data_IF_865725810380
#
_entry.id   IF_865725810380
#
_cell.length_a   1.000
_cell.length_b   1.000
_cell.length_c   1.000
_cell.angle_alpha   90.00
_cell.angle_beta   90.00
_cell.angle_gamma   90.00
#
_symmetry.space_group_name_H-M   'P 1'
#
loop_
_entity.id
_entity.type
_entity.pdbx_description
1 polymer ?
#
# COMPACT_ATOMS: atom_id res chain seq x y z
N UNK A 1 -45.58 -5.38 -18.00
CA UNK A 1 -44.41 -5.75 -18.34
C UNK A 1 -43.57 -4.29 -18.18
N UNK A 2 -43.63 -3.27 -18.24
CA UNK A 2 -42.77 -1.94 -17.99
C UNK A 2 -42.55 -1.23 -16.51
N UNK A 3 -43.87 -1.78 -16.37
CA UNK A 3 -43.54 -1.43 -14.20
C UNK A 3 -42.32 -2.50 -13.90
N UNK A 4 -42.56 -3.66 -14.25
CA UNK A 4 -41.24 -4.52 -13.57
C UNK A 4 -40.03 -4.00 -14.12
N UNK A 5 -39.92 -3.33 -15.84
CA UNK A 5 -38.49 -2.89 -15.95
C UNK A 5 -38.03 -2.20 -15.36
N UNK A 6 -39.19 -0.97 -15.39
CA UNK A 6 -38.70 0.74 -14.47
C UNK A 6 -38.32 -0.07 -12.86
N UNK A 7 -38.92 -1.03 -12.38
CA UNK A 7 -38.50 -1.40 -11.16
C UNK A 7 -37.04 -1.56 -10.91
N UNK A 8 -36.49 -2.91 -11.90
CA UNK A 8 -35.56 -3.67 -11.91
C UNK A 8 -34.45 -2.21 -12.10
N UNK A 9 -34.66 -1.34 -13.34
CA UNK A 9 -33.81 -0.37 -13.59
C UNK A 9 -33.47 0.46 -12.30
N UNK A 10 -34.57 0.83 -11.49
CA UNK A 10 -34.24 1.46 -10.81
C UNK A 10 -33.74 0.89 -9.16
N UNK A 11 -33.41 -0.25 -9.17
CA UNK A 11 -32.97 -0.98 -7.74
C UNK A 11 -31.26 -1.35 -8.16
N UNK A 12 -30.81 -1.76 -9.49
CA UNK A 12 -29.85 -1.33 -10.40
C UNK A 12 -29.17 0.13 -9.91
N UNK A 13 -30.22 0.92 -10.53
CA UNK A 13 -29.54 2.57 -10.22
C UNK A 13 -29.29 2.89 -8.56
N UNK A 14 -30.10 2.53 -7.88
CA UNK A 14 -29.67 2.92 -6.61
C UNK A 14 -28.36 1.74 -6.27
N UNK A 15 -28.20 0.43 -6.14
CA UNK A 15 -27.00 -0.01 -6.35
C UNK A 15 -25.48 0.44 -7.12
N UNK A 16 -25.38 1.03 -8.16
CA UNK A 16 -24.67 1.85 -8.62
C UNK A 16 -24.12 3.26 -7.98
N UNK A 17 -25.26 3.82 -7.43
CA UNK A 17 -25.31 5.14 -7.05
C UNK A 17 -24.74 4.83 -5.55
N UNK A 18 -25.21 3.74 -4.73
CA UNK A 18 -24.53 3.50 -3.57
C UNK A 18 -23.02 2.95 -3.58
N UNK A 19 -22.68 1.92 -4.35
CA UNK A 19 -21.40 1.52 -4.93
C UNK A 19 -20.52 3.24 -5.35
N UNK A 20 -21.04 3.63 -6.18
CA UNK A 20 -20.17 4.93 -6.64
C UNK A 20 -19.62 5.54 -4.96
N UNK A 21 -20.73 5.63 -4.36
CA UNK A 21 -20.55 6.84 -3.12
C UNK A 21 -19.54 6.14 -2.23
N UNK A 22 -19.82 5.04 -2.07
CA UNK A 22 -18.68 4.18 -0.80
C UNK A 22 -17.24 4.31 -2.03
N UNK A 23 -17.10 4.05 -3.08
CA UNK A 23 -15.60 4.51 -3.68
C UNK A 23 -15.34 5.73 -3.57
N UNK A 24 -16.33 6.68 -3.97
CA UNK A 24 -15.85 8.02 -3.17
C UNK A 24 -15.37 8.33 -2.13
N UNK A 25 -15.86 7.63 -1.36
CA UNK A 25 -15.74 8.31 0.49
C UNK A 25 -14.53 7.29 0.54
N UNK A 26 -14.34 6.15 0.50
CA UNK A 26 -13.31 5.02 0.32
C UNK A 26 -11.81 5.87 -0.15
N UNK A 27 -12.29 6.99 -1.32
CA UNK A 27 -10.92 7.48 -1.88
C UNK A 27 -10.32 8.58 -1.40
N UNK A 28 -11.86 9.64 -0.31
CA UNK A 28 -11.72 10.71 0.25
C UNK A 28 -10.87 10.27 1.39
N UNK A 29 -10.96 8.84 1.93
CA UNK A 29 -10.51 8.64 3.53
C UNK A 29 -8.76 8.45 3.46
N UNK A 30 -8.64 7.98 2.09
CA UNK A 30 -7.03 7.78 1.82
C UNK A 30 -6.20 8.95 1.93
N UNK A 31 -7.19 10.25 1.51
CA UNK A 31 -6.38 11.47 0.96
C UNK A 31 -6.26 11.96 2.26
N UNK A 32 -7.10 11.86 3.34
CA UNK A 32 -7.24 12.57 4.75
C UNK A 32 -6.27 12.00 5.61
N UNK A 33 -5.99 11.03 5.51
CA UNK A 33 -5.06 9.80 6.06
C UNK A 33 -3.83 9.62 6.32
N UNK A 34 -3.04 10.58 5.38
CA UNK A 34 -0.98 10.42 5.29
C UNK A 34 -1.58 11.23 6.46
N UNK A 35 -0.70 10.76 7.58
CA UNK A 35 -0.25 11.54 8.82
C UNK A 35 1.48 11.73 8.49
N UNK A 36 1.90 11.65 7.48
CA UNK A 36 3.15 11.99 7.53
C UNK A 36 4.12 10.21 7.75
N UNK A 37 3.45 9.70 8.51
CA UNK A 37 4.53 8.07 8.58
C UNK A 37 4.97 7.46 7.71
N UNK A 38 6.23 7.01 7.07
CA UNK A 38 6.19 6.19 6.27
C UNK A 38 6.88 4.59 6.48
N UNK A 39 5.92 4.16 5.93
CA UNK A 39 6.05 2.25 6.19
C UNK A 39 7.23 1.97 5.38
N UNK A 40 8.74 1.29 6.36
CA UNK A 40 9.88 1.28 6.03
C UNK A 40 9.86 -0.21 6.20
N UNK A 41 10.50 -1.38 5.47
CA UNK A 41 10.70 -2.81 5.77
C UNK A 41 12.07 -3.10 5.30
N UNK A 42 13.10 -3.61 6.35
CA UNK A 42 14.05 -4.37 6.01
C UNK A 42 13.59 -5.96 5.60
N UNK A 43 14.42 -5.85 4.63
CA UNK A 43 14.52 -7.40 3.72
C UNK A 43 15.53 -7.94 4.88
N UNK A 44 15.83 -9.22 5.30
CA UNK A 44 16.65 -9.90 6.02
C UNK A 44 17.33 -10.73 5.13
N UNK A 45 18.30 -10.75 5.01
CA UNK A 45 19.81 -11.24 4.14
C UNK A 45 18.86 -12.98 3.79
N UNK A 46 19.22 -13.18 2.63
CA UNK A 46 18.98 -15.05 2.02
C UNK A 46 17.27 -14.56 1.64
N UNK A 47 16.60 -13.50 2.03
CA UNK A 47 14.95 -12.91 1.99
C UNK A 47 14.57 -13.42 0.98
N UNK A 48 14.98 -13.15 -0.74
CA UNK A 48 14.68 -13.07 -1.37
C UNK A 48 13.13 -13.24 -2.07
N UNK A 49 12.72 -14.41 -1.81
CA UNK A 49 11.65 -15.49 -2.33
C UNK A 49 9.95 -15.34 -1.83
N UNK A 50 10.27 -14.36 -0.45
CA UNK A 50 9.73 -14.08 0.52
C UNK A 50 8.74 -12.77 0.39
N UNK A 51 9.95 -11.84 -0.20
CA UNK A 51 9.95 -10.70 -0.59
C UNK A 51 8.82 -9.93 -0.90
N UNK A 52 8.72 -10.79 -2.42
CA UNK A 52 7.77 -10.78 -3.23
C UNK A 52 5.78 -10.97 -2.21
N UNK A 53 5.84 -11.82 -1.90
CA UNK A 53 4.54 -12.62 -1.01
C UNK A 53 4.19 -11.24 -0.24
N UNK A 54 5.03 -10.90 0.21
CA UNK A 54 4.96 -9.74 1.55
C UNK A 54 4.70 -8.54 1.43
N UNK A 55 5.77 -8.11 0.17
CA UNK A 55 4.99 -6.69 -0.90
C UNK A 55 3.38 -6.78 -1.30
N UNK A 56 2.95 -8.21 -1.68
CA UNK A 56 1.63 -8.52 -2.32
C UNK A 56 0.45 -8.34 -1.13
N UNK A 57 1.13 -9.14 -0.15
CA UNK A 57 0.17 -9.19 1.10
C UNK A 57 0.04 -7.91 1.57
N UNK A 58 1.05 -6.91 1.84
CA UNK A 58 0.69 -5.71 2.24
C UNK A 58 -0.22 -4.38 1.75
N UNK A 59 -0.24 -5.02 0.33
CA UNK A 59 -1.10 -4.39 -0.23
C UNK A 59 -2.82 -4.41 -0.52
N UNK A 60 -2.47 -6.50 -0.37
CA UNK A 60 -3.64 -6.79 -0.62
C UNK A 60 -4.56 -6.57 0.82
N UNK A 61 -3.38 -6.70 1.84
CA UNK A 61 -4.37 -6.22 3.46
C UNK A 61 -4.44 -4.73 3.72
N UNK A 62 -4.28 -3.87 2.71
CA UNK A 62 -4.35 -2.63 2.36
C UNK A 62 -3.64 -1.90 3.72
N UNK A 63 -2.35 -2.24 4.49
CA UNK A 63 -1.79 -2.24 5.75
C UNK A 63 -1.25 -0.62 5.20
N UNK A 64 -1.20 -0.16 4.07
CA UNK A 64 -0.38 1.24 4.44
C UNK A 64 -1.17 2.50 4.63
N UNK A 65 -2.69 1.64 3.80
CA UNK A 65 -3.79 2.67 4.50
C UNK A 65 -4.08 2.74 5.85
N UNK A 66 -4.60 1.29 6.22
CA UNK A 66 -4.79 1.09 7.77
C UNK A 66 -3.94 1.56 8.95
N UNK A 67 -2.72 1.66 8.23
CA UNK A 67 -1.34 2.62 8.65
C UNK A 67 -1.15 3.92 8.57
N UNK A 68 -2.03 4.61 8.20
CA UNK A 68 -2.27 5.87 7.84
C UNK A 68 -1.13 6.25 7.26
N UNK A 69 -0.23 5.62 6.37
CA UNK A 69 1.09 6.27 5.59
C UNK A 69 1.10 6.84 4.81
N UNK A 70 2.13 7.55 3.74
CA UNK A 70 1.82 7.91 2.31
C UNK A 70 1.18 6.89 1.21
N UNK A 71 0.84 5.68 1.71
CA UNK A 71 0.23 5.10 0.86
C UNK A 71 1.47 4.19 0.08
N UNK A 72 2.94 4.49 0.06
CA UNK A 72 4.00 3.75 -0.04
C UNK A 72 4.56 2.83 0.52
N UNK A 73 5.38 1.87 0.10
CA UNK A 73 6.29 0.73 1.36
C UNK A 73 7.55 0.97 0.59
N UNK A 74 8.38 1.66 1.48
CA UNK A 74 9.73 1.98 1.55
C UNK A 74 10.84 0.57 1.94
N UNK A 75 11.64 -0.08 1.10
CA UNK A 75 12.10 -1.39 1.14
C UNK A 75 13.31 -0.92 1.42
N UNK A 76 13.84 -1.63 2.37
CA UNK A 76 15.53 -1.28 2.58
C UNK A 76 15.81 -2.68 2.09
N UNK A 77 17.26 -2.76 1.00
CA UNK A 77 17.46 -3.72 0.74
C UNK A 77 19.64 -4.09 0.96
N UNK A 78 19.95 -4.86 1.71
CA UNK A 78 21.08 -5.05 2.23
C UNK A 78 21.92 -5.08 1.24
N UNK A 79 23.29 -4.79 0.87
CA UNK A 79 23.89 -4.94 -0.04
C UNK A 79 24.70 -5.73 -0.23
N UNK A 80 24.27 -5.71 -1.66
CA UNK A 80 25.04 -7.37 -2.25
C UNK A 80 23.70 -8.45 -2.93
N UNK A 81 22.58 -8.11 -2.10
CA UNK A 81 21.60 -9.08 -2.96
C UNK A 81 21.20 -8.74 -3.75
N UNK A 82 21.57 -8.88 -5.43
CA UNK A 82 21.47 -8.52 -6.38
C UNK A 82 19.82 -8.98 -6.84
N UNK A 83 19.49 -9.89 -6.36
CA UNK A 83 18.09 -10.52 -6.60
C UNK A 83 16.73 -9.62 -5.90
N UNK A 84 17.15 -9.49 -4.63
CA UNK A 84 16.27 -8.95 -4.00
C UNK A 84 15.96 -7.52 -4.75
N UNK A 85 16.87 -7.13 -5.12
CA UNK A 85 16.97 -5.81 -6.10
C UNK A 85 16.43 -5.59 -6.96
N UNK A 86 16.39 -6.59 -7.88
CA UNK A 86 15.67 -6.88 -9.08
C UNK A 86 14.17 -7.34 -8.32
N UNK A 87 14.00 -8.11 -7.96
CA UNK A 87 12.52 -8.40 -7.49
C UNK A 87 11.57 -7.07 -6.95
N UNK A 88 12.38 -6.16 -6.38
CA UNK A 88 11.73 -4.86 -5.73
C UNK A 88 11.72 -4.40 -6.96
N UNK A 89 12.64 -3.74 -8.08
CA UNK A 89 12.37 -3.24 -9.29
C UNK A 89 11.33 -3.48 -9.67
N UNK A 90 11.47 -5.00 -10.11
CA UNK A 90 9.80 -5.42 -10.66
C UNK A 90 8.65 -5.14 -9.99
N UNK A 91 8.25 -5.34 -9.08
CA UNK A 91 7.26 -4.82 -7.74
C UNK A 91 7.01 -3.38 -8.04
N UNK A 92 8.07 -2.38 -8.08
CA UNK A 92 7.59 -1.23 -8.43
C UNK A 92 6.66 -0.49 -9.29
N UNK A 93 7.35 -1.43 -10.66
CA UNK A 93 6.22 -1.45 -11.90
C UNK A 93 4.50 -1.54 -11.53
N UNK A 94 4.29 -2.06 -10.68
CA UNK A 94 2.86 -2.67 -9.82
C UNK A 94 2.27 -2.12 -8.63
N UNK A 95 3.26 -1.62 -7.97
CA UNK A 95 3.01 -0.94 -6.51
C UNK A 95 3.54 0.11 -6.20
N UNK A 96 2.87 0.86 -5.54
CA UNK A 96 3.48 2.21 -5.02
C UNK A 96 5.01 1.74 -4.04
N UNK A 97 6.47 1.62 -4.31
CA UNK A 97 7.02 1.09 -3.68
C UNK A 97 8.31 2.00 -4.12
N UNK A 98 8.94 2.14 -3.03
CA UNK A 98 10.39 2.97 -3.21
C UNK A 98 11.85 1.95 -2.64
N UNK A 99 12.81 1.95 -3.02
CA UNK A 99 14.14 1.11 -2.50
C UNK A 99 15.09 2.29 -2.04
N UNK A 100 14.98 2.57 -0.92
CA UNK A 100 16.04 3.29 0.22
C UNK A 100 17.50 2.75 -0.15
N UNK A 101 18.42 3.76 -0.13
CA UNK A 101 19.68 3.32 -0.11
C UNK A 101 19.75 2.69 1.18
N UNK A 102 20.76 1.91 1.50
CA UNK A 102 21.39 1.05 2.54
C UNK A 102 21.53 2.50 3.40
N UNK A 103 21.18 2.70 4.60
CA UNK A 103 21.27 3.70 5.32
C UNK A 103 22.08 3.16 6.46
N UNK A 104 23.36 2.81 6.78
CA UNK A 104 24.11 1.97 7.76
C UNK A 104 24.34 2.83 8.89
N UNK A 105 23.12 3.88 9.29
CA UNK A 105 23.39 4.53 10.49
C UNK A 105 22.23 5.66 11.19
N UNK A 106 21.16 5.34 10.40
CA UNK A 106 19.81 6.00 10.93
C UNK A 106 18.31 5.22 10.89
N UNK A 107 18.53 4.06 11.86
CA UNK A 107 17.72 3.75 12.62
C UNK A 107 17.60 4.51 14.29
N UNK A 108 16.80 4.97 15.11
CA UNK A 108 17.28 5.84 15.95
C UNK A 108 17.56 7.15 16.13
N UNK A 109 16.71 8.35 15.55
CA UNK A 109 16.99 9.59 16.59
C UNK A 109 15.74 8.98 17.91
N UNK A 110 16.07 8.26 18.53
CA UNK A 110 15.34 8.78 19.75
C UNK A 110 16.14 9.50 20.36
N UNK A 111 15.14 10.76 20.25
CA UNK A 111 15.24 11.84 21.09
C UNK A 111 15.31 11.70 22.46
N UNK A 112 16.39 11.36 22.94
CA UNK A 112 17.16 10.92 24.50
C UNK A 112 16.40 12.07 24.66
N UNK A 113 15.41 12.81 25.66
CA UNK A 113 15.23 14.01 26.48
C UNK A 113 16.29 13.68 27.67
N UNK A 114 17.18 15.11 27.30
CA UNK A 114 17.63 15.55 28.53
C UNK A 114 16.78 16.55 30.18
#
# INVERSE_FOLDING_TARGET
MEIFALTILSVLAFIGLTYLASSFFSSAKIKMSNMGYKLIIYAPEHSCSGLECLVRQLYLDRIPERLMTDGKVYLMIPEGETEAYRIATALKKVYPLEVLPVANNILYDIKEGY
#
